data_IF_756966938069
#
_entry.id   IF_756966938069
#
_cell.length_a   1.000
_cell.length_b   1.000
_cell.length_c   1.000
_cell.angle_alpha   90.00
_cell.angle_beta   90.00
_cell.angle_gamma   90.00
#
_symmetry.space_group_name_H-M   'P 1'
#
loop_
_entity.id
_entity.type
_entity.pdbx_description
1 polymer ?
#
# COMPACT_ATOMS: atom_id res chain seq x y z
N UNK A 1 -9.75 0.25 -17.71
CA UNK A 1 -8.88 0.63 -16.31
C UNK A 1 -7.64 1.02 -16.27
N UNK A 2 -7.04 2.05 -15.46
CA UNK A 2 -6.32 2.85 -15.57
C UNK A 2 -5.40 1.85 -14.37
N UNK A 3 -3.62 1.89 -14.79
CA UNK A 3 -2.71 1.01 -13.89
C UNK A 3 -3.32 1.35 -12.48
N UNK A 4 -2.86 0.60 -11.60
CA UNK A 4 -2.93 1.15 -9.75
C UNK A 4 -2.13 2.01 -9.46
N UNK A 5 -2.93 2.57 -8.97
CA UNK A 5 -1.76 3.71 -8.16
C UNK A 5 -2.13 4.12 -7.04
N UNK A 6 -1.76 3.56 -5.86
CA UNK A 6 -1.96 3.77 -4.66
C UNK A 6 -0.87 4.64 -4.26
N UNK A 7 -1.07 5.65 -3.05
CA UNK A 7 -0.43 6.16 -1.65
C UNK A 7 -0.56 5.54 -0.59
N UNK A 8 0.75 5.11 -0.47
CA UNK A 8 1.28 4.34 1.26
C UNK A 8 0.95 5.94 2.30
N UNK A 9 -0.19 5.64 3.00
CA UNK A 9 -0.37 7.09 3.71
C UNK A 9 0.40 6.60 5.22
N UNK A 10 0.40 5.36 5.62
CA UNK A 10 0.91 4.84 6.80
C UNK A 10 1.02 3.72 7.09
N UNK A 11 1.81 3.25 8.22
CA UNK A 11 2.07 1.43 7.62
C UNK A 11 1.92 1.38 9.42
N UNK A 12 1.72 0.29 9.99
CA UNK A 12 1.86 -0.26 11.20
C UNK A 12 1.64 -1.85 11.50
N UNK A 13 3.22 -2.40 12.37
CA UNK A 13 3.27 -3.46 12.60
C UNK A 13 2.14 -4.12 13.64
N UNK A 14 1.61 -5.24 13.07
CA UNK A 14 1.16 -5.98 13.75
C UNK A 14 1.73 -7.34 14.23
N UNK A 15 1.40 -7.62 15.26
CA UNK A 15 2.03 -9.22 15.56
C UNK A 15 2.25 -10.10 15.07
N UNK A 16 0.84 -10.54 14.26
CA UNK A 16 0.03 -11.49 13.72
C UNK A 16 0.31 -11.29 11.90
N UNK A 17 -0.12 -10.03 12.04
CA UNK A 17 -0.44 -10.04 10.14
C UNK A 17 0.98 -9.24 10.06
N UNK A 18 1.84 -9.05 10.65
CA UNK A 18 3.30 -8.43 9.89
C UNK A 18 2.84 -6.86 9.44
N UNK A 19 3.06 -6.25 8.86
CA UNK A 19 3.05 -4.70 8.56
C UNK A 19 1.80 -4.72 7.51
N UNK A 20 1.11 -4.19 8.46
CA UNK A 20 -0.28 -3.55 7.89
C UNK A 20 -0.28 -2.04 7.39
N UNK A 21 -0.35 -1.76 5.50
CA UNK A 21 -0.18 -0.14 4.66
C UNK A 21 -2.14 -0.09 4.84
N UNK A 22 -1.74 1.09 5.28
CA UNK A 22 -2.99 2.05 5.10
C UNK A 22 -2.38 2.86 3.56
N UNK A 23 -3.80 2.50 2.64
CA UNK A 23 -3.52 2.98 1.62
C UNK A 23 -3.98 3.70 0.94
N UNK A 24 -4.16 4.89 0.00
CA UNK A 24 -5.44 5.38 -0.56
C UNK A 24 -5.14 4.80 -1.75
N UNK A 25 -6.12 4.71 -2.68
CA UNK A 25 -6.40 4.55 -4.06
C UNK A 25 -6.56 5.72 -4.79
N UNK A 26 -5.58 6.23 -5.68
CA UNK A 26 -5.77 7.80 -6.45
C UNK A 26 -6.09 6.73 -8.12
N UNK A 27 -5.77 5.75 -8.91
CA UNK A 27 -6.28 5.40 -10.04
C UNK A 27 -6.36 3.51 -9.80
N UNK A 28 -7.04 3.35 -10.79
CA UNK A 28 -7.38 1.38 -10.86
C UNK A 28 -7.96 0.70 -9.26
N UNK A 29 -7.63 -0.11 -9.62
CA UNK A 29 -8.20 -1.31 -8.13
C UNK A 29 -7.68 -2.39 -7.59
N UNK A 30 -7.17 -2.36 -6.45
CA UNK A 30 -6.89 -2.93 -5.32
C UNK A 30 -7.14 -4.11 -4.89
N UNK A 31 -7.35 -5.55 -4.92
CA UNK A 31 -7.95 -6.11 -4.90
C UNK A 31 -7.14 -7.50 -3.79
N UNK A 32 -8.02 -8.45 -3.42
CA UNK A 32 -7.00 -9.66 -2.93
C UNK A 32 -6.13 -10.14 -3.70
N UNK A 33 -5.34 -11.04 -3.67
CA UNK A 33 -5.03 -11.95 -4.93
C UNK A 33 -3.93 -11.14 -5.65
N UNK A 34 -4.40 -9.94 -5.40
CA UNK A 34 -3.28 -8.97 -6.60
C UNK A 34 -1.62 -9.30 -6.67
N UNK A 35 -0.89 -9.13 -7.51
CA UNK A 35 0.48 -8.77 -6.73
C UNK A 35 1.04 -7.67 -7.52
N UNK A 36 1.39 -6.61 -6.41
CA UNK A 36 1.98 -5.57 -6.19
C UNK A 36 3.05 -5.26 -5.98
N UNK A 37 3.62 -4.15 -6.68
CA UNK A 37 4.90 -3.83 -6.81
C UNK A 37 5.42 -2.18 -5.65
N UNK A 38 5.88 -2.06 -4.52
CA UNK A 38 6.21 -0.77 -3.95
C UNK A 38 7.21 -0.55 -5.12
N UNK A 39 7.00 1.21 -5.95
CA UNK A 39 7.30 1.45 -6.90
C UNK A 39 9.41 2.13 -5.93
N UNK A 40 9.43 2.83 -4.98
CA UNK A 40 10.44 2.79 -4.44
C UNK A 40 11.31 2.19 -3.97
N UNK A 41 10.97 1.24 -3.05
CA UNK A 41 11.34 -0.07 -2.45
C UNK A 41 11.97 -1.41 -3.66
N UNK A 42 10.94 -1.08 -4.96
CA UNK A 42 11.16 -2.35 -5.43
C UNK A 42 10.62 -3.77 -5.11
N UNK A 43 10.41 -3.86 -4.06
CA UNK A 43 9.92 -4.65 -3.09
C UNK A 43 8.33 -5.26 -4.17
N UNK A 44 8.10 -6.48 -4.33
CA UNK A 44 6.72 -7.29 -4.23
C UNK A 44 6.38 -7.94 -3.86
N UNK A 45 4.88 -7.88 -3.42
CA UNK A 45 4.63 -9.05 -2.86
C UNK A 45 2.88 -9.17 -3.45
N UNK A 46 2.72 -10.79 -2.85
CA UNK A 46 1.25 -10.96 -2.99
C UNK A 46 0.11 -10.30 -2.11
N UNK A 47 -0.97 -9.80 -2.10
CA UNK A 47 -2.19 -9.18 -1.32
C UNK A 47 -2.76 -10.51 -0.54
N UNK A 48 -2.65 -10.32 0.59
CA UNK A 48 -3.55 -11.39 1.18
C UNK A 48 -4.94 -10.98 1.39
N UNK A 49 -4.89 -9.98 1.67
CA UNK A 49 -6.24 -9.11 2.19
C UNK A 49 -6.39 -7.42 1.94
N UNK A 50 -7.30 -7.24 1.61
CA UNK A 50 -7.77 -5.56 1.71
C UNK A 50 -9.43 -5.11 1.98
N UNK A 51 -9.13 -4.12 2.94
CA UNK A 51 -10.32 -3.31 3.90
C UNK A 51 -10.25 -2.64 4.15
N UNK A 52 -11.35 -2.00 4.85
CA UNK A 52 -11.47 -0.33 5.08
C UNK A 52 -11.68 -0.58 6.79
N UNK A 53 -11.37 0.75 7.69
CA UNK A 53 -11.73 0.65 9.14
C UNK A 53 -13.19 1.29 8.96
N UNK A 54 -13.84 0.36 9.89
CA UNK A 54 -15.66 0.41 10.09
C UNK A 54 -15.35 0.52 11.58
N UNK A 55 -15.39 1.71 12.55
CA UNK A 55 -14.05 1.29 13.54
C UNK A 55 -13.13 -0.10 13.60
N UNK A 56 -13.81 -1.10 13.34
CA UNK A 56 -12.87 -2.41 13.32
C UNK A 56 -12.63 -2.83 11.91
N UNK A 57 -11.30 -3.16 11.64
CA UNK A 57 -11.07 -4.07 10.06
C UNK A 57 -12.28 -4.55 9.80
N UNK A 58 -12.60 -4.35 8.57
CA UNK A 58 -13.67 -4.75 7.84
C UNK A 58 -13.22 -5.38 6.46
N UNK A 59 -13.40 -6.42 6.18
CA UNK A 59 -12.23 -7.45 4.89
C UNK A 59 -13.38 -6.40 3.56
N UNK A 60 -12.98 -6.09 2.63
CA UNK A 60 -13.61 -6.17 1.12
C UNK A 60 -13.14 -6.53 0.19
N UNK A 61 -13.83 -7.08 -0.94
CA UNK A 61 -13.44 -7.73 -2.15
C UNK A 61 -12.14 -6.34 -2.92
N UNK A 62 -12.36 -5.72 -3.23
CA UNK A 62 -11.29 -4.82 -3.54
C UNK A 62 -11.66 -3.05 -2.92
N UNK A 63 -10.70 -2.22 -3.34
CA UNK A 63 -10.81 -0.80 -2.86
C UNK A 63 -10.08 -0.41 -4.31
N UNK A 64 -11.61 0.77 -4.66
CA UNK A 64 -11.32 1.94 -5.77
C UNK A 64 -10.71 3.09 -5.77
N UNK A 65 -10.58 3.82 -6.72
CA UNK A 65 -10.13 5.03 -6.94
C UNK A 65 -11.16 6.27 -5.72
N UNK A 66 -10.30 6.73 -4.78
CA UNK A 66 -10.81 7.90 -3.90
C UNK A 66 -10.55 7.19 -2.73
N UNK A 67 -10.88 5.41 -2.61
CA UNK A 67 -11.23 5.35 -0.82
C UNK A 67 -9.81 4.75 -0.68
N UNK A 68 -9.84 4.72 0.80
CA UNK A 68 -9.11 4.71 2.04
C UNK A 68 -8.88 3.35 2.47
N UNK A 69 -8.40 2.41 2.64
CA UNK A 69 -8.28 1.03 3.41
C UNK A 69 -6.98 0.55 3.89
N UNK A 70 -7.03 -0.80 4.29
CA UNK A 70 -5.68 -1.25 4.98
C UNK A 70 -5.37 -2.43 4.00
N UNK A 71 -3.85 -2.63 3.56
CA UNK A 71 -3.46 -3.52 2.67
C UNK A 71 -2.88 -4.85 3.72
N UNK A 72 -2.95 -6.00 3.72
CA UNK A 72 -2.33 -6.77 4.13
C UNK A 72 -1.44 -7.77 2.84
N UNK A 73 0.07 -7.66 2.93
CA UNK A 73 0.52 -8.71 1.90
C UNK A 73 2.11 -9.54 2.53
N UNK A 74 1.81 -9.72 3.99
CA UNK A 74 2.74 -10.62 4.49
C UNK A 74 4.54 -9.97 4.45
N UNK A 75 4.08 -8.51 4.69
CA UNK A 75 5.36 -7.69 4.82
C UNK A 75 6.20 -7.97 5.90
N UNK A 76 7.24 -8.54 6.02
CA UNK A 76 8.21 -8.25 7.31
C UNK A 76 8.46 -7.29 8.02
N UNK A 77 9.03 -5.89 7.28
CA UNK A 77 10.07 -5.35 7.89
C UNK A 77 9.01 -3.43 7.58
N UNK A 78 8.97 -2.81 8.32
CA UNK A 78 8.46 -1.43 7.91
C UNK A 78 9.23 -0.59 6.87
N UNK A 79 10.35 -0.98 7.23
CA UNK A 79 11.20 -0.04 6.32
C UNK A 79 11.44 -0.59 4.94
N UNK A 80 10.28 -1.41 4.70
CA UNK A 80 9.91 -1.94 2.58
C UNK A 80 9.08 -1.21 2.48
N UNK A 81 7.96 -0.51 3.37
CA UNK A 81 6.53 0.07 3.08
C UNK A 81 6.84 1.64 3.63
N UNK A 82 7.92 2.35 3.18
CA UNK A 82 7.85 3.95 3.18
C UNK A 82 6.89 4.41 3.17
N UNK A 83 6.12 5.33 4.08
CA UNK A 83 4.94 6.18 3.99
C UNK A 83 5.79 7.28 2.94
N UNK A 84 4.02 7.43 1.90
CA UNK A 84 4.41 8.17 0.62
C UNK A 84 4.85 7.57 -0.19
N UNK A 85 5.22 5.99 -0.65
CA UNK A 85 5.92 5.53 -1.69
C UNK A 85 4.64 5.38 -2.57
N UNK A 86 4.73 4.94 -3.74
CA UNK A 86 3.50 4.14 -4.86
C UNK A 86 3.54 3.10 -4.80
N UNK A 87 1.99 2.04 -4.72
CA UNK A 87 2.21 0.83 -4.99
C UNK A 87 1.59 0.80 -6.28
N UNK A 88 1.32 -0.31 -6.99
CA UNK A 88 1.08 -0.32 -8.57
C UNK A 88 0.93 -1.84 -8.97
N UNK A 89 0.63 -2.27 -9.66
CA UNK A 89 0.57 -3.91 -9.91
C UNK A 89 1.91 -4.19 -10.81
N UNK A 90 2.28 -5.45 -10.72
CA UNK A 90 3.82 -5.53 -10.84
C UNK A 90 3.74 -6.33 -12.60
N UNK A 91 2.17 -6.48 -13.13
CA UNK A 91 1.83 -7.20 -14.35
C UNK A 91 1.43 -5.50 -14.90
N UNK A 92 1.05 -4.82 -14.55
CA UNK A 92 0.29 -3.91 -15.17
C UNK A 92 1.00 -2.46 -14.21
N UNK A 93 2.08 -1.85 -14.52
CA UNK A 93 2.71 -0.67 -13.67
C UNK A 93 2.27 0.14 -14.28
N UNK A 94 2.05 1.38 -12.97
CA UNK A 94 2.42 2.88 -13.33
C UNK A 94 3.49 3.61 -13.63
N UNK A 95 3.34 4.25 -15.16
CA UNK A 95 4.57 4.42 -15.37
C UNK A 95 5.53 5.72 -14.77
N UNK A 96 4.56 6.92 -13.89
CA UNK A 96 5.33 7.50 -13.23
C UNK A 96 4.84 7.34 -11.63
N UNK A 97 5.72 7.32 -10.18
CA UNK A 97 4.83 7.24 -9.30
C UNK A 97 4.84 8.70 -8.94
N UNK A 98 3.93 8.42 -7.89
CA UNK A 98 3.60 9.79 -7.02
C UNK A 98 4.19 10.90 -6.56
N UNK A 99 3.90 12.15 -6.91
CA UNK A 99 5.32 12.74 -6.53
C UNK A 99 4.92 13.18 -5.13
N UNK A 100 5.88 13.76 -4.26
CA UNK A 100 5.91 14.53 -2.63
C UNK A 100 6.22 13.84 -1.90
N UNK A 101 7.02 12.40 -2.22
CA UNK A 101 7.24 11.45 -1.10
C UNK A 101 9.27 11.84 -0.64
N UNK A 102 8.88 12.67 0.75
CA UNK A 102 10.19 12.90 1.33
C UNK A 102 10.55 12.00 2.35
N UNK A 103 12.40 11.14 2.49
CA UNK A 103 12.47 10.38 3.57
C UNK A 103 12.16 11.27 5.00
N UNK A 104 11.96 10.47 5.80
CA UNK A 104 12.11 11.31 7.64
C UNK A 104 13.17 11.08 7.84
N UNK A 105 13.56 12.78 7.63
CA UNK A 105 15.02 13.10 8.46
C UNK A 105 14.64 13.31 9.73
N UNK A 106 15.87 12.61 10.81
CA UNK A 106 16.05 12.87 12.07
C UNK A 106 16.62 14.03 12.36
N UNK A 107 15.42 15.47 13.30
CA UNK A 107 16.20 16.48 13.76
C UNK A 107 16.08 16.87 15.22
N UNK A 108 16.62 15.48 16.33
CA UNK A 108 16.90 15.40 17.39
C UNK A 108 17.78 13.96 17.38
N UNK A 109 18.70 14.18 18.14
CA UNK A 109 19.53 13.13 18.37
C UNK A 109 20.33 13.22 19.95
#
# INVERSE_FOLDING_TARGET
DAPLKAMLVDSKYDQYLGVICIVRIIDGTLKKGDRIRMMKTGGTYDVDDVGVYRPKMVGVESLGPGEIGYLNASIKQVRDTRVGDTITHEKRKCETPLPGFKPSVPVVF
#
